data_IF_001341738985
#
_entry.id   IF_001341738985
#
_cell.length_a   1.000
_cell.length_b   1.000
_cell.length_c   1.000
_cell.angle_alpha   90.00
_cell.angle_beta   90.00
_cell.angle_gamma   90.00
#
_symmetry.space_group_name_H-M   'P 1'
#
loop_
_entity.id
_entity.type
_entity.pdbx_description
1 polymer ?
#
# COMPACT_ATOMS: atom_id res chain seq x y z
N UNK A 1 -16.41 3.47 10.96
CA UNK A 1 -16.59 3.03 9.42
C UNK A 1 -15.92 3.46 8.72
N UNK A 2 -15.23 2.27 7.75
CA UNK A 2 -13.56 2.18 6.72
C UNK A 2 -14.61 2.98 4.94
N UNK A 3 -14.79 3.63 4.70
CA UNK A 3 -15.29 4.13 3.26
C UNK A 3 -14.12 3.06 1.92
N UNK A 4 -14.76 2.22 1.08
CA UNK A 4 -14.23 1.77 -0.10
C UNK A 4 -14.55 2.11 -1.16
N UNK A 5 -14.39 1.17 -2.24
CA UNK A 5 -14.56 1.11 -3.37
C UNK A 5 -13.79 -0.24 -3.75
N UNK A 6 -15.23 -0.67 -4.92
CA UNK A 6 -14.38 -1.60 -5.45
C UNK A 6 -14.50 -1.71 -6.99
N UNK A 7 -13.30 -2.32 -7.31
CA UNK A 7 -13.52 -2.42 -9.01
C UNK A 7 -13.53 -4.08 -9.47
N UNK A 8 -14.48 -4.67 -9.74
CA UNK A 8 -14.58 -5.95 -10.30
C UNK A 8 -14.07 -6.32 -11.64
N UNK A 9 -13.60 -7.31 -12.31
CA UNK A 9 -13.00 -7.40 -13.72
C UNK A 9 -14.31 -7.45 -14.60
N UNK A 10 -14.04 -7.08 -15.79
CA UNK A 10 -15.10 -6.90 -16.62
C UNK A 10 -16.64 -7.82 -16.48
N UNK A 11 -15.56 -9.11 -16.70
CA UNK A 11 -16.45 -10.37 -17.08
C UNK A 11 -16.59 -11.05 -15.51
N UNK A 12 -17.27 -10.31 -14.49
CA UNK A 12 -16.83 -11.24 -12.87
C UNK A 12 -17.48 -12.20 -12.91
N UNK A 13 -17.34 -13.31 -12.87
CA UNK A 13 -18.03 -14.64 -12.62
C UNK A 13 -17.73 -15.23 -11.23
N UNK A 14 -18.31 -15.32 -10.05
CA UNK A 14 -18.00 -15.74 -8.93
C UNK A 14 -17.45 -17.10 -8.70
N UNK A 15 -17.21 -17.85 -10.03
CA UNK A 15 -16.99 -19.28 -9.70
C UNK A 15 -15.72 -18.98 -10.09
N UNK A 16 -14.60 -18.02 -10.40
CA UNK A 16 -13.58 -18.08 -10.75
C UNK A 16 -12.78 -17.56 -9.84
N UNK A 17 -11.60 -17.84 -9.80
CA UNK A 17 -10.69 -17.09 -8.63
C UNK A 17 -9.56 -15.66 -9.40
N UNK A 18 -10.02 -14.49 -8.87
CA UNK A 18 -9.19 -13.48 -8.88
C UNK A 18 -8.32 -12.93 -8.00
N UNK A 19 -6.86 -12.38 -8.38
CA UNK A 19 -5.98 -11.85 -7.92
C UNK A 19 -6.75 -10.16 -6.95
N UNK A 20 -6.38 -10.33 -5.96
CA UNK A 20 -7.21 -8.90 -4.43
C UNK A 20 -5.75 -7.86 -5.12
N UNK A 21 -6.36 -7.03 -5.22
CA UNK A 21 -5.57 -5.86 -5.05
C UNK A 21 -5.56 -4.76 -4.57
N UNK A 22 -4.87 -4.49 -3.24
CA UNK A 22 -5.24 -2.94 -2.36
C UNK A 22 -4.97 -2.09 -3.08
N UNK A 23 -5.09 -0.86 -2.73
CA UNK A 23 -4.49 0.52 -3.32
C UNK A 23 -4.70 1.57 -2.24
N UNK A 24 -3.31 1.90 -1.64
CA UNK A 24 -3.75 2.89 -0.50
C UNK A 24 -3.74 4.39 -1.35
N UNK A 25 -4.26 5.34 -1.06
CA UNK A 25 -4.06 6.68 -2.02
C UNK A 25 -2.90 7.68 -0.54
N UNK A 26 -2.64 9.05 -1.59
CA UNK A 26 -1.90 9.85 -0.51
C UNK A 26 -2.70 10.38 0.24
N UNK A 27 -1.47 11.31 0.98
CA UNK A 27 -2.23 12.28 2.33
C UNK A 27 -3.48 13.50 1.42
N UNK A 28 -3.54 13.65 0.41
CA UNK A 28 -4.77 14.62 -0.25
C UNK A 28 -5.66 14.26 -0.58
N UNK A 29 -5.46 12.64 -0.40
CA UNK A 29 -7.06 11.49 -1.25
C UNK A 29 -7.72 11.63 0.28
N UNK A 30 -7.37 11.75 1.15
CA UNK A 30 -8.48 11.31 2.88
C UNK A 30 -9.63 12.62 2.13
N UNK A 31 -10.91 11.85 2.67
CA UNK A 31 -12.06 12.61 3.05
C UNK A 31 -13.03 11.30 3.55
N UNK A 32 -14.48 11.89 3.47
CA UNK A 32 -15.40 10.93 3.37
C UNK A 32 -16.18 11.19 2.02
N UNK A 33 -16.09 11.22 1.09
CA UNK A 33 -16.93 11.59 0.05
C UNK A 33 -16.91 10.18 -0.88
N UNK A 34 -15.68 9.41 -0.53
CA UNK A 34 -15.71 7.85 -1.40
C UNK A 34 -15.16 8.09 -2.69
N UNK A 35 -14.62 9.46 -3.00
CA UNK A 35 -14.39 9.46 -4.30
C UNK A 35 -12.83 9.98 -4.45
N UNK A 36 -11.80 10.99 -3.73
CA UNK A 36 -11.20 11.51 -4.08
C UNK A 36 -9.74 10.32 -3.90
N UNK A 37 -10.23 9.27 -3.39
CA UNK A 37 -9.17 7.92 -2.96
C UNK A 37 -8.58 7.63 -4.84
N UNK A 38 -9.58 8.06 -5.35
CA UNK A 38 -9.05 7.25 -7.54
C UNK A 38 -8.87 8.30 -8.22
N UNK A 39 -8.64 9.14 -7.64
CA UNK A 39 -7.89 10.57 -8.34
C UNK A 39 -6.46 10.54 -9.43
N UNK A 40 -5.47 9.23 -8.65
CA UNK A 40 -4.50 9.41 -9.49
C UNK A 40 -4.42 8.12 -10.16
N UNK A 41 -5.17 6.86 -9.73
CA UNK A 41 -5.20 5.43 -10.02
C UNK A 41 -6.37 5.23 -10.74
N UNK A 42 -7.16 6.05 -10.76
CA UNK A 42 -8.32 5.09 -11.42
C UNK A 42 -7.61 4.78 -13.11
N UNK A 43 -7.07 5.83 -13.69
CA UNK A 43 -6.90 5.74 -15.77
C UNK A 43 -6.16 4.39 -15.32
N UNK A 44 -5.56 3.62 -14.26
CA UNK A 44 -4.54 2.76 -14.64
C UNK A 44 -5.39 1.49 -14.46
N UNK A 45 -6.19 1.27 -13.52
CA UNK A 45 -7.00 0.01 -12.70
C UNK A 45 -8.41 0.80 -13.90
N UNK A 46 -9.05 1.01 -14.16
CA UNK A 46 -10.44 1.37 -14.86
C UNK A 46 -9.60 1.46 -16.58
N UNK A 47 -8.85 1.47 -16.98
CA UNK A 47 -8.57 0.95 -18.44
C UNK A 47 -9.35 0.02 -18.67
N UNK A 48 -9.97 -0.25 -19.62
CA UNK A 48 -10.30 -1.45 -20.53
C UNK A 48 -9.09 -2.44 -21.05
N UNK A 49 -8.21 -1.59 -21.68
CA UNK A 49 -7.13 -2.51 -22.43
C UNK A 49 -6.74 -3.59 -20.61
N UNK A 50 -6.42 -2.68 -19.61
CA UNK A 50 -5.68 -3.07 -18.51
C UNK A 50 -6.74 -4.13 -17.71
N UNK A 51 -7.97 -4.01 -17.64
CA UNK A 51 -9.05 -4.96 -16.96
C UNK A 51 -8.90 -6.25 -17.44
N UNK A 52 -8.93 -6.05 -19.23
CA UNK A 52 -8.81 -7.15 -19.83
C UNK A 52 -7.43 -8.30 -19.79
N UNK A 53 -6.29 -7.58 -19.68
CA UNK A 53 -5.35 -7.82 -19.58
C UNK A 53 -5.06 -8.43 -18.21
N UNK A 54 -5.27 -8.03 -17.36
CA UNK A 54 -5.44 -8.30 -15.66
C UNK A 54 -6.03 -8.35 -15.24
N UNK A 55 -6.88 -9.21 -15.02
CA UNK A 55 -8.39 -9.25 -14.33
C UNK A 55 -8.10 -9.02 -12.89
N UNK A 56 -8.92 -8.52 -12.22
CA UNK A 56 -8.70 -8.35 -10.77
C UNK A 56 -9.74 -7.62 -9.75
N UNK A 57 -9.94 -8.04 -8.92
CA UNK A 57 -10.48 -7.55 -8.09
C UNK A 57 -9.79 -6.34 -7.11
N UNK A 58 -10.01 -5.05 -7.43
CA UNK A 58 -9.21 -3.87 -6.49
C UNK A 58 -9.92 -2.90 -5.33
N UNK A 59 -9.60 -3.31 -4.23
CA UNK A 59 -9.96 -2.26 -3.73
C UNK A 59 -9.28 -0.78 -3.24
N UNK A 60 -10.09 0.21 -3.31
CA UNK A 60 -10.13 1.24 -2.77
C UNK A 60 -10.20 2.02 -1.48
N UNK A 61 -9.66 1.87 -0.86
CA UNK A 61 -10.47 2.58 0.78
C UNK A 61 -9.69 3.95 0.88
N UNK A 62 -10.16 4.61 1.63
CA UNK A 62 -10.42 6.16 1.93
C UNK A 62 -10.52 6.45 3.26
N UNK A 63 -9.42 6.89 3.74
CA UNK A 63 -8.83 7.27 4.87
C UNK A 63 -9.33 8.91 5.30
N UNK A 64 -10.37 9.50 6.56
CA UNK A 64 -10.94 10.07 7.01
C UNK A 64 -9.69 11.63 6.99
N UNK A 65 -10.11 12.66 6.65
CA UNK A 65 -9.34 13.75 7.18
C UNK A 65 -8.70 13.38 8.53
N UNK A 66 -8.69 13.08 9.22
CA UNK A 66 -8.36 12.99 10.70
C UNK A 66 -7.53 12.23 11.59
N UNK A 67 -7.07 10.97 10.62
CA UNK A 67 -6.29 9.76 9.99
C UNK A 67 -5.34 9.24 8.94
N UNK A 68 -4.65 8.63 8.81
CA UNK A 68 -3.47 8.52 7.91
C UNK A 68 -3.65 6.89 7.64
N UNK A 69 -2.85 6.34 6.67
CA UNK A 69 -2.47 5.18 6.64
C UNK A 69 -1.36 4.64 7.63
N UNK A 70 -0.22 5.79 8.17
CA UNK A 70 0.80 5.18 8.66
C UNK A 70 0.48 6.07 10.11
N UNK A 71 1.53 5.37 11.13
CA UNK A 71 2.17 5.50 12.14
C UNK A 71 2.97 6.18 12.14
N UNK A 72 3.22 7.46 11.40
CA UNK A 72 4.41 8.17 11.14
C UNK A 72 4.54 9.71 12.08
N UNK A 73 5.53 9.84 12.48
CA UNK A 73 5.60 11.08 13.36
C UNK A 73 5.91 12.15 12.69
N UNK A 74 5.84 13.63 12.45
CA UNK A 74 6.49 14.28 11.66
C UNK A 74 7.13 15.06 12.35
N UNK A 75 8.31 15.71 12.00
CA UNK A 75 9.16 16.27 12.88
C UNK A 75 10.00 17.31 11.74
N UNK A 76 9.95 18.86 12.54
CA UNK A 76 11.61 19.47 11.67
C UNK A 76 12.27 18.96 11.46
N UNK A 77 13.17 19.03 10.31
CA UNK A 77 14.37 18.78 9.90
C UNK A 77 14.91 19.77 8.80
N UNK A 78 16.23 20.26 8.71
CA UNK A 78 16.43 20.94 7.96
C UNK A 78 16.82 20.67 6.53
N UNK A 79 17.18 19.29 6.52
CA UNK A 79 17.30 18.15 5.20
C UNK A 79 16.46 17.50 4.78
N UNK A 80 14.93 18.32 5.29
CA UNK A 80 13.68 18.08 4.73
C UNK A 80 13.46 16.06 4.84
N UNK A 81 14.05 15.48 5.74
CA UNK A 81 13.92 14.13 6.30
C UNK A 81 13.16 14.11 7.43
N UNK A 82 11.33 14.48 7.28
CA UNK A 82 10.78 15.47 8.09
C UNK A 82 9.71 13.78 8.56
N UNK A 83 9.81 12.54 8.58
CA UNK A 83 9.51 11.75 8.94
C UNK A 83 10.28 10.90 10.13
N UNK A 84 9.72 10.34 11.22
CA UNK A 84 10.17 8.99 12.06
C UNK A 84 9.11 8.18 11.96
N UNK A 85 9.43 7.14 12.24
CA UNK A 85 9.06 5.68 12.62
C UNK A 85 9.07 5.09 14.18
N UNK A 86 8.37 4.13 14.57
CA UNK A 86 9.02 3.48 15.87
C UNK A 86 8.69 1.77 14.86
N UNK A 87 9.75 1.63 15.79
CA UNK A 87 9.61 0.00 15.10
C UNK A 87 8.06 -1.23 15.58
N UNK A 88 7.98 -0.59 16.89
CA UNK A 88 6.39 -1.08 17.22
C UNK A 88 5.74 -0.46 18.21
N UNK A 89 5.37 0.10 16.30
CA UNK A 89 3.79 0.89 16.33
C UNK A 89 2.79 0.33 16.28
N UNK A 90 1.28 1.15 16.85
CA UNK A 90 0.59 0.79 16.86
C UNK A 90 -0.52 1.17 15.68
N UNK A 91 -1.02 0.68 14.64
CA UNK A 91 -1.17 1.20 13.22
C UNK A 91 -2.31 1.91 13.73
N UNK A 92 -2.94 2.98 12.96
CA UNK A 92 -3.33 3.90 12.86
C UNK A 92 -4.85 3.23 12.31
N UNK A 93 -6.49 3.94 13.18
CA UNK A 93 -7.33 3.51 13.14
C UNK A 93 -7.49 2.91 12.08
N UNK A 94 -7.25 3.72 10.55
CA UNK A 94 -7.89 3.64 9.17
C UNK A 94 -6.90 2.08 9.03
N UNK A 95 -5.82 2.46 9.04
CA UNK A 95 -4.72 0.80 8.66
C UNK A 95 -5.40 -0.65 9.42
N UNK A 96 -5.89 -0.35 10.75
CA UNK A 96 -6.50 -1.14 11.42
C UNK A 96 -7.69 -1.90 10.97
N UNK A 97 -8.22 -0.94 10.78
CA UNK A 97 -9.53 -1.25 9.77
C UNK A 97 -9.31 -1.95 7.88
N UNK A 98 -8.29 -1.31 7.43
CA UNK A 98 -7.78 -2.17 6.22
C UNK A 98 -6.76 -3.56 6.34
N UNK A 99 -6.34 -3.64 7.72
CA UNK A 99 -6.23 -4.74 7.78
C UNK A 99 -7.53 -5.94 8.37
N UNK A 100 -8.52 -5.63 9.32
CA UNK A 100 -9.36 -6.41 9.06
C UNK A 100 -10.34 -6.56 7.67
N UNK A 101 -10.34 -5.67 6.88
CA UNK A 101 -11.07 -5.59 5.67
C UNK A 101 -10.29 -6.83 4.92
N UNK A 102 -8.72 -6.53 4.44
CA UNK A 102 -7.90 -7.46 3.92
C UNK A 102 -7.92 -9.04 4.36
N UNK A 103 -8.03 -8.88 5.49
CA UNK A 103 -8.39 -10.34 6.74
C UNK A 103 -9.55 -11.43 6.09
N UNK A 104 -10.81 -10.38 6.03
CA UNK A 104 -11.83 -11.05 5.32
C UNK A 104 -11.85 -10.93 4.14
N UNK A 105 -12.21 -10.06 3.07
CA UNK A 105 -11.72 -10.61 1.76
C UNK A 105 -10.86 -12.10 1.35
N UNK A 106 -9.69 -11.99 1.80
CA UNK A 106 -8.87 -13.42 1.62
C UNK A 106 -9.79 -14.43 1.66
N UNK A 107 -10.96 -14.47 2.59
CA UNK A 107 -11.26 -15.10 2.86
C UNK A 107 -12.97 -16.19 1.52
N UNK A 108 -13.01 -15.30 0.71
CA UNK A 108 -13.77 -15.17 -0.39
C UNK A 108 -13.58 -16.64 -1.33
N UNK A 109 -14.13 -17.18 -1.54
CA UNK A 109 -13.79 -18.33 -2.98
C UNK A 109 -13.16 -17.83 -3.76
N UNK A 110 -14.13 -16.97 -4.64
CA UNK A 110 -13.54 -15.96 -5.71
C UNK A 110 -12.46 -15.04 -5.57
N UNK A 111 -11.75 -15.58 -4.42
CA UNK A 111 -10.46 -14.67 -4.41
C UNK A 111 -9.26 -15.61 -4.26
N UNK A 112 -8.20 -15.21 -5.04
CA UNK A 112 -6.82 -16.19 -5.30
C UNK A 112 -5.94 -15.63 -4.20
N UNK A 113 -5.77 -16.83 -3.15
CA UNK A 113 -4.94 -16.11 -1.69
C UNK A 113 -3.80 -15.85 -1.97
N UNK A 114 -2.98 -16.46 -3.17
CA UNK A 114 -1.65 -16.50 -3.20
C UNK A 114 -1.54 -15.15 -4.89
N UNK A 115 -2.38 -14.64 -4.79
CA UNK A 115 -2.29 -13.82 -5.60
C UNK A 115 -2.48 -12.07 -5.65
N UNK A 116 -2.66 -11.72 -4.14
CA UNK A 116 -2.60 -10.39 -2.91
C UNK A 116 -1.76 -9.71 -3.14
N UNK A 117 -2.25 -8.48 -4.03
CA UNK A 117 -1.19 -7.08 -4.05
C UNK A 117 -1.15 -5.93 -3.44
N UNK A 118 -0.22 -5.22 -3.25
CA UNK A 118 -0.39 -3.87 -2.49
C UNK A 118 0.49 -2.98 -3.47
N UNK A 119 -0.60 -1.64 -3.34
CA UNK A 119 0.25 -0.61 -4.04
C UNK A 119 0.01 0.78 -3.01
N UNK A 120 0.75 1.21 -3.04
CA UNK A 120 0.77 2.75 -1.95
C UNK A 120 1.67 3.77 -2.90
N UNK A 121 1.16 5.19 -2.39
CA UNK A 121 1.26 6.48 -2.86
C UNK A 121 1.65 7.13 -1.73
N UNK A 122 2.46 7.75 -1.76
CA UNK A 122 3.00 8.73 -0.66
C UNK A 122 2.68 8.34 0.81
N UNK A 123 1.66 8.76 1.59
CA UNK A 123 1.17 8.16 2.65
C UNK A 123 0.80 7.07 2.57
N UNK A 124 0.34 6.23 1.60
CA UNK A 124 -0.35 5.43 0.87
C UNK A 124 1.03 4.00 0.88
N UNK A 125 2.17 4.32 0.90
CA UNK A 125 3.42 4.24 0.25
C UNK A 125 3.56 3.32 1.80
N UNK A 126 3.73 4.62 2.76
CA UNK A 126 3.94 4.46 4.17
C UNK A 126 2.90 3.47 4.94
N UNK A 127 1.90 3.36 5.04
CA UNK A 127 1.09 2.54 5.37
C UNK A 127 1.04 1.61 4.88
N UNK A 128 1.56 0.93 3.36
CA UNK A 128 2.17 -0.07 2.62
C UNK A 128 3.61 -0.69 3.02
N UNK A 129 4.36 0.01 3.63
CA UNK A 129 5.27 -0.98 4.62
C UNK A 129 5.32 -1.06 6.04
N UNK A 130 4.08 -0.41 6.55
CA UNK A 130 3.64 -0.25 8.00
C UNK A 130 2.63 -1.86 7.17
N UNK A 131 2.00 -2.36 6.80
CA UNK A 131 0.91 -3.02 6.48
C UNK A 131 1.63 -4.60 6.01
N UNK A 132 2.79 -4.46 5.56
CA UNK A 132 3.65 -5.43 5.32
C UNK A 132 4.67 -6.11 6.73
N UNK A 133 4.82 -5.26 7.04
CA UNK A 133 5.45 -5.65 8.76
C UNK A 133 4.48 -6.20 9.24
N UNK A 134 2.96 -5.46 9.60
CA UNK A 134 1.91 -6.14 10.03
C UNK A 134 1.28 -7.78 9.07
N UNK A 135 1.38 -7.97 8.50
CA UNK A 135 1.11 -9.15 7.67
C UNK A 135 1.83 -9.46 6.24
N UNK A 136 3.50 -10.05 6.96
CA UNK A 136 3.97 -10.39 6.25
C UNK A 136 3.72 -11.29 5.08
N UNK A 137 3.20 -12.23 5.16
CA UNK A 137 2.37 -13.65 4.49
C UNK A 137 1.42 -13.13 4.31
N UNK A 138 0.80 -11.72 3.72
CA UNK A 138 -0.52 -11.96 2.77
C UNK A 138 -0.17 -11.48 1.53
N UNK A 139 0.87 -10.63 0.81
CA UNK A 139 1.35 -10.30 -0.59
C UNK A 139 2.24 -10.70 -0.97
N UNK A 140 1.74 -11.22 -2.24
CA UNK A 140 2.35 -11.86 -3.03
C UNK A 140 3.70 -10.74 -4.01
N UNK A 141 2.94 -9.81 -3.63
CA UNK A 141 4.17 -8.22 -4.20
C UNK A 141 3.51 -7.26 -3.76
N UNK A 142 4.84 -5.80 -3.35
CA UNK A 142 3.99 -4.72 -3.26
C UNK A 142 4.72 -3.44 -4.26
N UNK A 143 4.25 -2.84 -4.31
CA UNK A 143 4.62 -1.72 -4.82
C UNK A 143 4.67 0.11 -4.13
N UNK A 144 5.18 0.08 -3.10
CA UNK A 144 5.52 1.65 -2.66
C UNK A 144 6.11 2.82 -3.49
N UNK A 145 5.01 3.25 -3.62
CA UNK A 145 5.33 4.54 -4.52
C UNK A 145 5.82 5.99 -3.61
N UNK A 146 6.64 6.49 -3.72
CA UNK A 146 7.44 7.99 -2.74
C UNK A 146 6.92 7.42 -1.59
N UNK A 147 7.34 6.80 -0.69
CA UNK A 147 7.43 6.79 0.94
C UNK A 147 8.41 6.80 1.43
N UNK A 148 8.07 6.25 2.67
CA UNK A 148 8.75 5.96 3.66
C UNK A 148 8.63 4.88 4.92
N UNK A 149 9.83 4.64 5.74
CA UNK A 149 8.95 3.02 6.71
C UNK A 149 10.25 3.37 7.69
N UNK A 150 9.63 2.17 8.46
CA UNK A 150 10.83 1.80 9.70
C UNK A 150 11.69 0.90 9.19
N UNK A 151 13.00 1.03 8.83
CA UNK A 151 13.95 -0.14 8.45
C UNK A 151 13.34 -1.63 9.45
N UNK A 152 13.64 -1.45 10.68
CA UNK A 152 13.17 -2.60 11.34
C UNK A 152 11.75 -3.28 11.06
N UNK A 153 10.99 -2.84 9.99
CA UNK A 153 10.04 -3.39 9.96
C UNK A 153 10.67 -4.62 8.44
N UNK A 154 11.05 -4.39 8.01
CA UNK A 154 11.66 -5.13 7.01
C UNK A 154 11.98 -6.97 7.11
N UNK A 155 12.78 -7.03 7.90
CA UNK A 155 13.31 -8.23 8.41
C UNK A 155 11.86 -9.41 8.38
N UNK A 156 11.02 -8.47 8.31
CA UNK A 156 9.73 -9.22 8.55
C UNK A 156 8.79 -9.92 7.49
N UNK A 157 9.75 -9.13 5.95
CA UNK A 157 8.84 -9.17 4.78
C UNK A 157 9.71 -9.36 3.70
N UNK A 158 11.64 -8.94 4.00
CA UNK A 158 12.14 -8.56 2.94
C UNK A 158 12.61 -10.24 2.32
N UNK A 159 12.36 -11.20 2.49
CA UNK A 159 12.23 -12.65 2.00
C UNK A 159 10.82 -13.30 1.29
N UNK A 160 10.22 -12.37 1.97
CA UNK A 160 8.69 -12.88 1.82
C UNK A 160 8.26 -12.58 0.57
N UNK A 161 8.12 -11.27 0.64
CA UNK A 161 7.03 -10.27 -0.65
C UNK A 161 8.32 -9.57 -1.27
N UNK A 162 8.37 -9.67 -2.76
CA UNK A 162 9.04 -9.24 -3.78
C UNK A 162 8.32 -7.82 -3.84
N UNK A 163 9.30 -6.59 -3.47
CA UNK A 163 9.54 -5.46 -3.99
C UNK A 163 9.42 -4.30 -4.93
N UNK A 164 8.59 -3.45 -5.87
CA UNK A 164 8.80 -2.75 -6.86
C UNK A 164 8.78 -1.42 -6.03
N UNK A 165 10.07 -0.64 -5.75
CA UNK A 165 9.94 0.58 -5.12
C UNK A 165 10.42 2.12 -5.95
N UNK A 166 9.60 2.89 -6.37
CA UNK A 166 9.50 3.69 -6.95
C UNK A 166 9.55 5.13 -6.45
N UNK A 167 10.34 5.99 -6.77
CA UNK A 167 10.69 7.05 -6.06
C UNK A 167 11.09 8.53 -7.15
N UNK A 168 10.68 9.55 -7.32
CA UNK A 168 11.56 10.43 -8.28
C UNK A 168 12.64 11.24 -7.63
N UNK A 169 13.66 11.46 -8.12
CA UNK A 169 14.76 11.82 -7.49
C UNK A 169 14.40 13.09 -6.74
N UNK A 170 13.49 14.34 -7.45
CA UNK A 170 13.72 15.71 -7.24
C UNK A 170 12.34 15.84 -6.29
N UNK A 171 11.60 14.74 -5.27
CA UNK A 171 10.53 14.61 -4.63
C UNK A 171 11.03 15.61 -3.39
N UNK A 172 10.38 17.16 -3.09
CA UNK A 172 10.33 17.92 -2.00
C UNK A 172 9.49 17.51 -1.27
N UNK A 173 8.71 16.67 -1.67
CA UNK A 173 7.54 16.40 -0.16
C UNK A 173 7.52 15.33 0.83
N UNK A 174 8.09 14.03 0.06
CA UNK A 174 9.15 12.80 0.86
C UNK A 174 9.89 12.60 -0.03
N UNK A 175 11.76 12.97 0.70
CA UNK A 175 12.51 12.87 0.29
C UNK A 175 12.56 11.25 0.02
N UNK A 176 13.54 11.62 -1.21
CA UNK A 176 13.98 9.96 -1.79
C UNK A 176 15.11 9.13 -1.24
N UNK A 177 15.71 9.98 -0.09
CA UNK A 177 16.40 9.33 1.00
C UNK A 177 15.51 7.71 1.60
N UNK A 178 14.28 8.21 2.07
CA UNK A 178 13.66 6.98 2.89
C UNK A 178 13.25 5.85 1.82
N UNK A 179 13.18 5.76 0.65
CA UNK A 179 12.96 4.81 -0.18
C UNK A 179 14.86 3.98 -1.06
N UNK A 180 15.25 4.67 -0.60
CA UNK A 180 16.69 4.55 -1.06
C UNK A 180 16.90 3.56 0.51
N UNK A 181 16.65 4.16 1.64
CA UNK A 181 17.20 3.46 3.20
C UNK A 181 16.20 2.34 2.75
N UNK A 182 15.00 2.24 2.56
CA UNK A 182 14.10 0.98 2.33
C UNK A 182 14.82 0.17 1.74
N UNK A 183 15.09 0.10 0.24
CA UNK A 183 15.95 -0.38 -0.53
C UNK A 183 17.26 -1.01 -0.05
N UNK A 184 17.82 -0.38 0.43
CA UNK A 184 19.22 -0.77 1.15
C UNK A 184 19.07 -1.72 2.17
N UNK A 185 17.98 -1.72 3.40
CA UNK A 185 17.65 -2.43 4.22
C UNK A 185 17.26 -3.66 3.15
N UNK A 186 16.35 -3.85 3.15
CA UNK A 186 16.27 -5.36 2.17
C UNK A 186 16.82 -5.58 1.35
N UNK A 187 17.95 -4.94 0.70
CA UNK A 187 18.81 -6.10 0.56
C UNK A 187 20.13 -6.46 1.49
N UNK A 188 20.05 -5.71 2.21
CA UNK A 188 20.56 -6.18 3.66
C UNK A 188 20.12 -7.48 3.90
N UNK A 189 18.90 -7.13 4.62
CA UNK A 189 18.01 -8.31 5.04
C UNK A 189 17.66 -9.80 4.01
N UNK A 190 18.52 -9.35 2.87
CA UNK A 190 18.38 -10.64 1.67
C UNK A 190 16.96 -10.46 0.70
N UNK A 191 16.35 -9.51 0.81
CA UNK A 191 15.46 -9.66 -0.20
C UNK A 191 15.88 -8.73 -1.20
N UNK A 192 15.31 -8.54 -2.63
CA UNK A 192 15.67 -8.57 -3.95
C UNK A 192 14.63 -7.49 -4.27
N UNK A 193 14.84 -6.37 -3.97
CA UNK A 193 13.79 -4.87 -4.51
C UNK A 193 14.38 -4.51 -6.12
N UNK A 194 13.32 -3.79 -6.88
CA UNK A 194 13.36 -3.79 -7.64
C UNK A 194 12.80 -1.66 -7.77
#
# INVERSE_FOLDING_TARGET
TLNYRILLPQDFDKTKKYPLHLFLHGIGERGSDNKKQLTYINRVFSNKRNRKKFPAIVIFPQAPLTDSWSSRILIKSPDNKNYKFKKNSTPTKSLSMVMGLMDSLVTLDHINKKRVYLTGLSNGAMGAFELLNKRPDMFAAATPICGAGHPGWVLNYAKKTPLWIIHGSDDRTVHPYYSIRMVNTVIEAGGSPK
#
